data_IF_301247321326
#
_entry.id   IF_301247321326
#
_cell.length_a   1.000
_cell.length_b   1.000
_cell.length_c   1.000
_cell.angle_alpha   90.00
_cell.angle_beta   90.00
_cell.angle_gamma   90.00
#
_symmetry.space_group_name_H-M   'P 1'
#
loop_
_entity.id
_entity.type
_entity.pdbx_description
1 polymer ?
#
# COMPACT_ATOMS: atom_id res chain seq x y z
N UNK A 1 52.60 -27.39 -50.12
CA UNK A 1 54.23 -27.93 -49.75
C UNK A 1 55.51 -27.36 -50.30
N UNK A 2 55.76 -26.08 -49.09
CA UNK A 2 57.10 -25.82 -49.36
C UNK A 2 57.78 -25.65 -47.96
N UNK A 3 58.66 -25.99 -47.79
CA UNK A 3 59.49 -26.58 -46.62
C UNK A 3 60.76 -25.90 -46.23
N UNK A 4 61.25 -25.84 -44.61
CA UNK A 4 61.80 -25.01 -44.10
C UNK A 4 62.07 -23.94 -44.02
N UNK A 5 62.61 -22.84 -42.60
CA UNK A 5 63.82 -23.73 -41.95
C UNK A 5 63.71 -22.91 -40.94
N UNK A 6 64.18 -23.95 -39.37
CA UNK A 6 64.07 -23.73 -38.18
C UNK A 6 65.03 -22.61 -37.63
N UNK A 7 65.41 -21.71 -36.71
CA UNK A 7 66.22 -21.05 -36.22
C UNK A 7 65.76 -21.02 -34.34
N UNK A 8 66.38 -21.86 -33.92
CA UNK A 8 66.59 -21.98 -32.17
C UNK A 8 67.54 -20.76 -31.59
N UNK A 9 67.08 -19.59 -30.65
CA UNK A 9 68.04 -19.59 -29.93
C UNK A 9 67.76 -19.02 -28.51
N UNK A 10 68.31 -20.05 -27.72
CA UNK A 10 67.38 -19.69 -26.02
C UNK A 10 68.62 -19.02 -25.34
N UNK A 11 67.61 -18.33 -24.68
CA UNK A 11 68.62 -17.57 -23.41
C UNK A 11 67.60 -17.53 -22.29
N UNK A 12 68.36 -18.16 -21.43
CA UNK A 12 68.15 -18.51 -19.92
C UNK A 12 67.99 -17.20 -18.67
N UNK A 13 66.54 -17.38 -17.74
CA UNK A 13 66.45 -17.01 -16.62
C UNK A 13 67.30 -15.72 -16.10
N UNK A 14 66.86 -15.36 -14.58
CA UNK A 14 65.45 -15.37 -13.99
C UNK A 14 65.18 -14.26 -13.66
N UNK A 15 63.63 -13.95 -12.63
CA UNK A 15 63.68 -13.27 -11.66
C UNK A 15 61.98 -13.04 -11.41
N UNK A 16 61.52 -13.78 -10.64
CA UNK A 16 60.74 -13.16 -9.23
C UNK A 16 59.99 -11.61 -9.64
N UNK A 17 58.88 -11.12 -9.50
CA UNK A 17 57.77 -10.19 -9.12
C UNK A 17 56.42 -10.92 -8.59
N UNK A 18 56.22 -11.08 -7.45
CA UNK A 18 55.10 -10.90 -6.74
C UNK A 18 53.37 -10.15 -7.44
N UNK A 19 52.27 -11.09 -6.87
CA UNK A 19 51.36 -10.37 -7.30
C UNK A 19 50.57 -9.46 -6.86
N UNK A 20 49.99 -9.02 -7.15
CA UNK A 20 48.25 -8.03 -6.70
C UNK A 20 47.18 -8.53 -7.15
N UNK A 21 46.52 -9.69 -7.07
CA UNK A 21 45.38 -9.64 -7.57
C UNK A 21 44.18 -8.76 -7.00
N UNK A 22 43.71 -7.74 -7.97
CA UNK A 22 43.07 -6.62 -7.76
C UNK A 22 41.93 -7.42 -7.91
N UNK A 23 40.87 -7.81 -6.76
CA UNK A 23 39.71 -8.23 -6.53
C UNK A 23 39.33 -6.74 -5.77
N UNK A 24 38.50 -5.99 -6.95
CA UNK A 24 37.78 -4.66 -6.16
C UNK A 24 36.18 -5.68 -6.06
N UNK A 25 35.94 -6.04 -4.92
CA UNK A 25 34.44 -6.21 -4.44
C UNK A 25 34.01 -5.02 -5.31
N UNK A 26 32.95 -5.07 -6.35
CA UNK A 26 31.75 -4.26 -6.05
C UNK A 26 31.19 -4.36 -4.82
N UNK A 27 30.93 -3.37 -4.36
CA UNK A 27 30.22 -3.62 -2.58
C UNK A 27 28.50 -3.87 -3.13
N UNK A 28 28.34 -4.59 -2.93
CA UNK A 28 26.78 -4.92 -2.75
C UNK A 28 26.63 -4.36 -1.33
N UNK A 29 26.27 -3.17 -1.86
CA UNK A 29 25.17 -2.37 -1.13
C UNK A 29 23.95 -3.29 -0.43
N UNK A 30 23.80 -4.04 0.14
CA UNK A 30 22.37 -5.06 0.56
C UNK A 30 21.28 -3.68 1.33
N UNK A 31 20.64 -3.43 0.12
CA UNK A 31 19.77 -2.96 0.32
C UNK A 31 18.66 -3.67 0.72
N UNK A 32 18.53 -3.97 1.99
CA UNK A 32 16.95 -5.21 2.65
C UNK A 32 16.38 -4.59 2.17
N UNK A 33 15.33 -5.02 1.34
CA UNK A 33 13.98 -4.83 0.78
C UNK A 33 13.13 -4.05 2.01
N UNK A 34 12.00 -2.63 1.67
CA UNK A 34 11.65 -2.79 2.95
C UNK A 34 10.72 -3.42 3.60
N UNK A 35 10.24 -3.79 4.83
CA UNK A 35 9.40 -4.67 5.53
C UNK A 35 8.77 -3.74 6.27
N UNK A 36 7.56 -3.47 6.48
CA UNK A 36 6.70 -3.10 7.63
C UNK A 36 6.48 -3.91 8.50
N UNK A 37 7.44 -3.69 9.94
CA UNK A 37 7.54 -4.61 10.96
C UNK A 37 6.37 -4.39 12.05
N UNK A 38 5.41 -2.87 11.73
CA UNK A 38 4.40 -2.61 12.62
C UNK A 38 2.88 -3.74 11.78
N UNK A 39 3.19 -4.22 10.48
CA UNK A 39 1.77 -4.41 10.38
C UNK A 39 1.90 -5.98 10.42
N UNK A 40 0.33 -6.04 9.55
CA UNK A 40 -0.15 -7.61 10.47
C UNK A 40 0.03 -8.86 9.07
N UNK A 41 0.60 -9.99 9.15
CA UNK A 41 0.65 -10.79 8.56
C UNK A 41 -0.47 -11.65 8.15
N UNK A 42 -1.48 -11.33 9.23
CA UNK A 42 -3.06 -12.21 9.67
C UNK A 42 -3.71 -12.16 9.70
N UNK A 43 -5.33 -11.75 9.19
CA UNK A 43 -6.41 -11.19 9.21
C UNK A 43 -6.69 -11.05 11.24
N UNK A 44 -7.28 -9.72 11.60
CA UNK A 44 -7.65 -9.64 12.75
C UNK A 44 -9.04 -9.91 13.04
N UNK A 45 -9.94 -10.00 11.35
CA UNK A 45 -11.39 -10.07 11.76
C UNK A 45 -11.72 -11.57 12.13
N UNK A 46 -12.16 -12.31 13.12
CA UNK A 46 -12.84 -13.03 13.33
C UNK A 46 -13.83 -14.12 12.42
N UNK A 47 -13.72 -15.44 12.25
CA UNK A 47 -14.94 -15.90 11.05
C UNK A 47 -16.26 -15.79 12.17
N UNK A 48 -16.77 -15.94 12.63
CA UNK A 48 -17.98 -15.44 13.37
C UNK A 48 -18.94 -13.87 12.82
N UNK A 49 -17.87 -13.59 12.13
CA UNK A 49 -17.81 -11.97 11.68
C UNK A 49 -18.19 -11.60 10.76
N UNK A 50 -17.22 -12.71 9.92
CA UNK A 50 -17.27 -12.61 8.22
C UNK A 50 -18.19 -12.18 7.53
N UNK A 51 -19.66 -12.54 7.75
CA UNK A 51 -21.20 -12.10 7.45
C UNK A 51 -21.89 -11.47 8.25
N UNK A 52 -21.15 -10.49 8.78
CA UNK A 52 -22.23 -9.84 9.89
C UNK A 52 -21.25 -8.33 9.28
N UNK A 53 -22.14 -7.29 9.99
CA UNK A 53 -21.93 -6.00 10.29
C UNK A 53 -20.75 -5.51 11.46
N UNK A 54 -20.65 -6.83 12.05
CA UNK A 54 -19.30 -6.87 13.22
C UNK A 54 -18.57 -6.99 12.66
N UNK A 55 -16.82 -6.91 13.13
CA UNK A 55 -15.68 -7.36 12.66
C UNK A 55 -14.68 -6.35 12.47
N UNK A 56 -13.95 -6.39 11.55
CA UNK A 56 -12.83 -5.33 10.85
C UNK A 56 -13.05 -5.01 9.83
N UNK A 57 -12.70 -3.56 9.74
CA UNK A 57 -13.10 -3.21 8.03
C UNK A 57 -11.65 -1.57 8.23
N UNK A 58 -10.68 -2.05 7.16
CA UNK A 58 -9.95 -1.47 6.73
C UNK A 58 -9.70 -0.87 5.79
N UNK A 59 -9.06 0.24 5.40
CA UNK A 59 -8.93 1.66 4.14
C UNK A 59 -8.19 2.47 4.18
N UNK A 60 -8.23 3.24 3.28
CA UNK A 60 -7.42 4.32 2.95
C UNK A 60 -8.03 5.61 2.84
N UNK A 61 -7.34 6.66 2.91
CA UNK A 61 -7.79 8.25 3.30
C UNK A 61 -6.86 8.57 2.26
N UNK A 62 -7.46 9.63 1.25
CA UNK A 62 -6.72 10.30 0.09
C UNK A 62 -6.94 11.93 0.11
N UNK A 63 -6.30 12.92 0.40
CA UNK A 63 -6.52 14.59 1.02
C UNK A 63 -5.61 14.59 1.85
N UNK A 64 -5.32 13.54 2.88
CA UNK A 64 -3.72 14.09 3.62
C UNK A 64 -3.46 12.68 4.49
N UNK A 65 -3.13 11.40 3.18
CA UNK A 65 -2.28 10.25 2.84
C UNK A 65 -2.51 9.52 4.32
N UNK A 66 -3.46 8.88 4.76
CA UNK A 66 -3.59 7.83 6.26
C UNK A 66 -4.34 6.36 5.38
N UNK A 67 -4.44 5.66 6.34
CA UNK A 67 -5.34 4.52 6.75
C UNK A 67 -6.20 4.87 7.73
N UNK A 68 -7.08 4.05 7.63
CA UNK A 68 -8.14 3.86 8.84
C UNK A 68 -8.54 2.46 8.94
N UNK A 69 -8.60 2.07 10.70
CA UNK A 69 -9.01 0.89 10.99
C UNK A 69 -10.32 0.58 11.69
N UNK A 70 -11.62 0.20 11.65
CA UNK A 70 -12.44 0.43 12.07
C UNK A 70 -12.80 -1.40 12.90
N UNK A 71 -12.88 -1.48 14.03
CA UNK A 71 -13.58 -2.24 15.02
C UNK A 71 -15.06 -2.19 15.42
N UNK A 72 -15.68 -2.55 14.96
CA UNK A 72 -17.13 -3.39 14.97
C UNK A 72 -17.77 -4.61 15.92
N UNK A 73 -17.57 -4.58 17.58
CA UNK A 73 -17.70 -5.88 18.14
C UNK A 73 -17.04 -6.78 17.66
N UNK A 74 -15.76 -6.95 17.27
CA UNK A 74 -14.81 -7.96 16.71
C UNK A 74 -14.13 -8.82 18.13
N UNK A 75 -15.03 -9.44 18.79
CA UNK A 75 -14.85 -10.44 19.94
C UNK A 75 -14.51 -10.12 21.28
N UNK A 76 -15.06 -8.71 20.92
CA UNK A 76 -15.39 -7.77 22.26
C UNK A 76 -16.39 -6.53 22.30
N UNK A 77 -16.97 -6.06 23.14
CA UNK A 77 -18.11 -5.04 23.03
C UNK A 77 -17.86 -3.67 22.39
N UNK A 78 -16.41 -3.32 21.95
CA UNK A 78 -15.30 -2.14 21.69
C UNK A 78 -16.78 -2.11 20.38
N UNK A 79 -16.67 -0.52 19.85
CA UNK A 79 -16.60 0.02 18.67
C UNK A 79 -15.74 1.32 18.62
N UNK A 80 -14.57 1.11 18.00
CA UNK A 80 -13.91 1.89 17.98
C UNK A 80 -12.99 1.89 16.78
N UNK A 81 -12.43 2.97 16.38
CA UNK A 81 -11.42 3.03 15.32
C UNK A 81 -10.42 3.75 15.37
N UNK A 82 -9.26 3.27 14.55
CA UNK A 82 -7.69 3.93 14.67
C UNK A 82 -7.53 4.42 13.52
N UNK A 83 -7.18 5.72 13.22
CA UNK A 83 -6.86 6.21 12.18
C UNK A 83 -5.27 6.95 11.93
N UNK A 84 -4.79 6.66 11.11
CA UNK A 84 -3.44 7.15 10.77
C UNK A 84 -3.69 8.04 9.87
N UNK A 85 -2.90 9.34 9.99
CA UNK A 85 -3.19 10.87 9.49
C UNK A 85 -1.69 11.52 9.49
N UNK A 86 -1.28 12.00 8.19
CA UNK A 86 0.07 12.36 8.40
C UNK A 86 0.97 11.80 9.52
N UNK A 87 0.80 10.50 9.66
CA UNK A 87 1.68 9.67 10.75
C UNK A 87 1.27 10.20 12.00
N UNK A 88 0.32 10.61 12.26
CA UNK A 88 -0.13 10.23 13.93
C UNK A 88 -1.39 9.83 13.69
N UNK A 89 -1.43 8.71 14.49
CA UNK A 89 -2.29 8.15 15.34
C UNK A 89 -3.39 8.96 16.23
N UNK A 90 -4.55 8.58 15.88
CA UNK A 90 -6.28 9.04 16.16
C UNK A 90 -6.87 7.81 16.40
N UNK A 91 -7.09 7.88 17.86
CA UNK A 91 -8.55 6.75 18.40
C UNK A 91 -9.72 8.03 18.37
N UNK A 92 -10.55 6.68 17.23
CA UNK A 92 -12.35 7.66 17.30
C UNK A 92 -12.86 6.37 18.57
N UNK A 93 -14.00 6.43 18.46
CA UNK A 93 -14.87 5.84 19.44
C UNK A 93 -16.47 6.04 18.92
N UNK A 94 -17.01 5.38 18.73
CA UNK A 94 -18.43 5.68 18.36
C UNK A 94 -19.54 4.62 19.83
N UNK A 95 -21.16 5.56 20.37
CA UNK A 95 -21.54 5.24 21.06
C UNK A 95 -22.40 4.51 20.71
N UNK A 96 -22.96 4.50 19.01
CA UNK A 96 -24.21 3.69 18.72
C UNK A 96 -24.19 1.97 18.84
N UNK A 97 -24.89 1.97 19.35
CA UNK A 97 -25.19 0.23 19.50
C UNK A 97 -25.64 -0.81 18.22
N UNK A 98 -25.09 -2.00 17.97
CA UNK A 98 -25.42 -2.72 17.14
C UNK A 98 -26.71 -3.01 17.74
N UNK A 99 -27.32 -3.29 16.47
CA UNK A 99 -28.95 -3.75 16.22
C UNK A 99 -28.66 -5.36 15.27
N UNK A 100 -28.91 -6.19 16.00
CA UNK A 100 -28.93 -7.59 15.21
C UNK A 100 -30.12 -7.05 13.80
N UNK A 101 -29.54 -7.93 12.88
CA UNK A 101 -30.54 -7.70 11.50
C UNK A 101 -30.72 -7.03 10.72
N UNK A 102 -29.62 -5.37 11.28
CA UNK A 102 -29.82 -4.04 10.68
C UNK A 102 -28.95 -3.81 10.03
N UNK A 103 -28.45 -2.93 8.98
CA UNK A 103 -27.38 -2.40 8.59
C UNK A 103 -26.57 -1.27 9.71
N UNK A 104 -25.83 -0.97 10.01
CA UNK A 104 -25.02 -0.38 10.52
C UNK A 104 -24.66 1.18 10.63
N UNK A 105 -25.10 2.30 11.04
CA UNK A 105 -24.43 3.93 10.78
C UNK A 105 -24.12 4.78 11.38
N UNK A 106 -22.96 4.62 12.40
CA UNK A 106 -22.12 4.99 13.24
C UNK A 106 -21.60 6.12 13.30
N UNK A 107 -21.36 7.66 13.82
CA UNK A 107 -20.81 8.74 14.20
C UNK A 107 -19.56 8.27 14.62
N UNK A 108 -18.83 8.10 14.36
CA UNK A 108 -17.31 7.83 15.53
C UNK A 108 -16.14 9.24 15.52
N UNK A 109 -16.16 9.86 16.65
CA UNK A 109 -15.50 10.87 17.05
C UNK A 109 -14.46 11.02 17.78
N UNK A 110 -13.28 12.04 17.72
CA UNK A 110 -12.24 11.89 18.45
C UNK A 110 -11.11 13.52 18.55
N UNK A 111 -10.33 13.07 18.49
CA UNK A 111 -9.31 14.73 18.66
C UNK A 111 -8.05 14.21 17.26
N UNK A 112 -7.60 14.96 17.03
CA UNK A 112 -6.81 15.52 15.67
C UNK A 112 -5.96 16.51 16.01
N UNK A 113 -4.28 16.86 16.12
CA UNK A 113 -3.89 18.05 16.69
C UNK A 113 -4.98 19.07 17.88
N UNK A 114 -5.37 18.69 18.54
CA UNK A 114 -6.30 19.01 19.74
C UNK A 114 -7.34 19.77 19.18
N UNK A 115 -7.92 19.53 17.51
CA UNK A 115 -9.01 19.38 16.73
C UNK A 115 -10.16 18.46 17.27
N UNK A 116 -11.33 18.66 17.15
CA UNK A 116 -12.08 17.51 17.15
C UNK A 116 -12.65 17.33 15.92
N UNK A 117 -12.64 16.23 15.66
CA UNK A 117 -12.91 15.61 14.06
C UNK A 117 -14.09 14.31 14.81
N UNK A 118 -14.70 14.38 13.15
CA UNK A 118 -15.77 13.17 12.70
C UNK A 118 -15.54 12.17 11.98
N UNK A 119 -16.17 11.32 11.84
CA UNK A 119 -16.33 10.22 10.40
C UNK A 119 -17.60 9.57 10.00
N UNK A 120 -18.35 9.40 9.17
CA UNK A 120 -19.47 8.79 9.76
C UNK A 120 -19.13 7.35 8.78
N UNK A 121 -19.66 6.37 9.72
CA UNK A 121 -19.09 4.95 8.87
C UNK A 121 -20.39 4.87 8.30
N UNK A 122 -20.76 3.55 7.26
CA UNK A 122 -21.92 3.28 7.15
C UNK A 122 -21.74 2.02 6.53
N UNK A 123 -22.29 0.70 6.84
CA UNK A 123 -22.60 -0.86 6.21
C UNK A 123 -23.40 -1.34 6.10
N UNK A 124 -23.77 -2.01 5.21
CA UNK A 124 -24.94 -3.50 4.81
C UNK A 124 -24.63 -4.08 5.38
N UNK A 125 -25.94 -4.96 5.62
CA UNK A 125 -26.57 -6.11 6.23
C UNK A 125 -25.16 -7.07 5.44
N UNK A 126 -24.71 -8.02 6.24
CA UNK A 126 -23.31 -8.75 6.05
C UNK A 126 -21.97 -8.42 5.97
N UNK A 127 -21.89 -6.77 6.53
CA UNK A 127 -20.84 -6.17 6.20
C UNK A 127 -20.47 -5.60 4.88
N UNK A 128 -21.49 -6.22 3.75
CA UNK A 128 -21.33 -5.24 2.70
C UNK A 128 -20.98 -3.76 2.76
N UNK A 129 -20.69 -3.19 1.32
CA UNK A 129 -20.69 -1.84 0.66
C UNK A 129 -20.19 -0.58 1.71
N UNK A 130 -19.08 -1.02 2.92
CA UNK A 130 -18.64 -0.74 3.94
C UNK A 130 -17.75 1.15 2.72
N UNK A 131 -18.64 1.98 3.56
CA UNK A 131 -18.82 3.53 2.98
C UNK A 131 -18.39 4.57 4.41
N UNK A 132 -17.90 5.71 4.43
CA UNK A 132 -17.46 6.87 5.55
C UNK A 132 -18.39 7.68 4.08
N UNK A 133 -19.39 7.67 4.73
CA UNK A 133 -20.84 8.88 4.67
C UNK A 133 -20.33 10.18 4.94
N UNK A 134 -19.53 10.74 5.47
CA UNK A 134 -18.98 12.23 6.06
C UNK A 134 -18.10 11.63 6.38
N UNK A 135 -16.86 12.98 6.55
CA UNK A 135 -15.92 13.20 7.36
C UNK A 135 -15.96 14.84 7.73
N UNK A 136 -15.63 15.47 8.95
CA UNK A 136 -15.11 16.38 9.57
C UNK A 136 -13.78 16.38 9.99
N UNK A 137 -12.84 16.82 9.40
CA UNK A 137 -11.49 16.88 9.89
C UNK A 137 -10.77 17.88 9.11
N UNK A 138 -10.19 18.42 10.62
CA UNK A 138 -9.59 19.76 10.29
C UNK A 138 -8.48 19.74 9.76
N UNK A 139 -8.24 20.57 9.05
CA UNK A 139 -6.81 20.68 7.88
C UNK A 139 -6.98 19.89 6.46
N UNK A 140 -8.20 19.07 6.70
CA UNK A 140 -8.07 17.86 5.75
C UNK A 140 -9.19 17.92 4.88
N UNK A 141 -9.65 19.29 4.60
CA UNK A 141 -10.92 18.98 3.49
C UNK A 141 -11.18 18.22 2.64
N UNK A 142 -12.23 17.61 2.32
CA UNK A 142 -12.24 16.40 1.29
C UNK A 142 -11.52 15.12 1.19
N UNK A 143 -11.38 14.68 2.28
CA UNK A 143 -11.63 13.38 2.85
C UNK A 143 -11.77 12.59 1.95
N UNK A 144 -11.08 11.90 0.76
CA UNK A 144 -12.06 10.42 0.51
C UNK A 144 -11.12 8.98 0.96
N UNK A 145 -11.97 8.31 1.30
CA UNK A 145 -11.72 7.12 1.85
C UNK A 145 -12.65 5.65 1.02
N UNK A 146 -11.33 4.61 0.60
CA UNK A 146 -11.53 3.68 0.08
C UNK A 146 -11.23 2.27 1.27
N UNK A 147 -12.89 2.13 1.54
CA UNK A 147 -13.05 1.27 2.91
C UNK A 147 -13.77 -0.43 2.21
N UNK A 148 -12.81 -1.78 2.99
CA UNK A 148 -13.33 -2.90 2.59
C UNK A 148 -13.03 -3.71 4.28
N UNK A 149 -14.21 -4.41 3.56
CA UNK A 149 -14.35 -5.60 5.30
C UNK A 149 -13.09 -6.65 4.89
N UNK A 150 -12.63 -6.68 5.90
CA UNK A 150 -11.57 -7.90 6.36
C UNK A 150 -12.45 -8.71 6.70
N UNK A 151 -12.08 -10.46 6.61
CA UNK A 151 -12.08 -11.73 6.73
C UNK A 151 -11.27 -12.11 7.85
N UNK A 152 -12.14 -13.56 8.04
CA UNK A 152 -10.80 -14.43 8.92
C UNK A 152 -9.47 -14.66 7.67
N UNK A 153 -10.02 -15.42 6.69
CA UNK A 153 -9.46 -15.46 5.31
C UNK A 153 -8.65 -14.60 4.43
N UNK A 154 -8.94 -13.45 4.68
CA UNK A 154 -9.04 -12.53 3.86
C UNK A 154 -8.67 -11.44 3.97
N UNK A 155 -6.81 -10.99 4.83
CA UNK A 155 -5.79 -9.85 4.98
C UNK A 155 -6.55 -8.24 4.57
N UNK A 156 -6.52 -7.34 4.95
CA UNK A 156 -6.75 -6.20 3.54
C UNK A 156 -5.32 -5.60 4.12
N UNK A 157 -4.65 -4.84 3.01
CA UNK A 157 -3.28 -4.10 3.31
C UNK A 157 -3.64 -3.20 2.76
N UNK A 158 -3.14 -2.06 3.19
CA UNK A 158 -3.26 -0.51 2.49
C UNK A 158 -0.89 -0.17 2.22
N UNK A 159 -1.78 0.65 1.47
CA UNK A 159 0.15 1.59 1.05
C UNK A 159 -0.23 2.36 0.95
N UNK A 160 1.13 3.46 1.17
CA UNK A 160 1.35 5.09 0.80
C UNK A 160 2.27 5.36 -0.28
N UNK A 161 2.46 5.74 -1.36
CA UNK A 161 3.26 6.06 -1.87
C UNK A 161 3.28 7.38 -2.42
N UNK A 162 3.91 7.51 -3.34
CA UNK A 162 4.26 8.77 -4.67
C UNK A 162 4.10 8.17 -5.93
N UNK A 163 3.86 9.05 -7.04
CA UNK A 163 4.01 8.89 -8.02
C UNK A 163 4.73 10.12 -9.10
N UNK A 164 5.31 10.03 -10.21
CA UNK A 164 6.09 11.01 -11.22
C UNK A 164 5.32 10.56 -12.31
N UNK A 165 4.79 11.90 -13.57
CA UNK A 165 4.72 11.30 -14.90
C UNK A 165 5.83 12.32 -15.39
N UNK A 166 6.21 11.76 -16.71
CA UNK A 166 7.30 12.18 -17.27
C UNK A 166 7.07 13.74 -18.02
N UNK A 167 5.85 14.24 -17.59
CA UNK A 167 5.61 15.92 -18.11
C UNK A 167 6.24 16.69 -16.86
N UNK A 168 6.68 15.92 -15.46
CA UNK A 168 6.94 16.99 -14.59
C UNK A 168 5.74 16.98 -13.02
N UNK A 169 4.92 16.12 -13.77
CA UNK A 169 3.60 16.30 -12.48
C UNK A 169 3.56 15.22 -11.75
N UNK A 170 3.37 15.45 -10.42
CA UNK A 170 3.96 14.88 -9.20
C UNK A 170 3.09 14.60 -8.45
N UNK A 171 2.74 13.75 -7.30
CA UNK A 171 1.71 13.40 -6.81
C UNK A 171 2.12 11.92 -5.57
N UNK A 172 0.40 12.03 -4.74
CA UNK A 172 0.55 10.76 -3.94
C UNK A 172 -0.70 10.03 -4.41
N UNK A 173 -0.30 8.59 -4.17
CA UNK A 173 -0.82 8.04 -3.81
C UNK A 173 -1.10 6.71 -2.78
N UNK A 174 -2.27 6.63 -2.27
CA UNK A 174 -3.02 5.29 -1.56
C UNK A 174 -3.64 4.10 -2.06
N UNK A 175 -3.51 2.82 -1.68
CA UNK A 175 -3.89 1.46 -2.08
C UNK A 175 -4.38 0.86 -1.37
N UNK A 176 -5.16 0.50 -1.14
CA UNK A 176 -5.62 -0.97 -0.26
C UNK A 176 -5.94 -2.13 -1.08
N UNK A 177 -5.75 -3.52 -0.58
CA UNK A 177 -5.68 -4.41 -1.58
C UNK A 177 -5.32 -5.97 -0.57
N UNK A 178 -6.18 -6.93 -1.29
CA UNK A 178 -6.59 -7.80 -0.67
C UNK A 178 -5.74 -8.69 -1.55
N UNK A 179 -4.65 -9.42 -1.09
CA UNK A 179 -4.24 -11.14 -2.41
C UNK A 179 -4.79 -11.78 -1.91
N UNK A 180 -5.90 -12.45 -1.22
CA UNK A 180 -6.18 -13.19 -1.05
C UNK A 180 -7.98 -13.48 -2.47
N UNK A 181 -7.74 -12.28 -2.15
CA UNK A 181 -9.26 -12.28 -3.28
C UNK A 181 -8.80 -11.60 -4.56
N UNK A 182 -7.53 -11.44 -4.62
CA UNK A 182 -6.62 -10.47 -5.54
C UNK A 182 -7.08 -9.09 -6.37
N UNK A 183 -7.90 -8.65 -5.37
CA UNK A 183 -8.37 -7.22 -5.55
C UNK A 183 -7.61 -6.08 -5.01
N UNK A 184 -7.39 -4.70 -5.61
CA UNK A 184 -7.09 -3.44 -4.95
C UNK A 184 -7.64 -2.51 -5.81
N UNK A 185 -7.75 -1.42 -4.66
CA UNK A 185 -8.59 0.15 -5.09
C UNK A 185 -7.81 1.20 -4.41
N UNK A 186 -7.35 1.82 -5.65
CA UNK A 186 -6.59 3.08 -4.92
C UNK A 186 -7.09 4.68 -4.93
N UNK A 187 -6.30 5.41 -4.49
CA UNK A 187 -6.75 6.61 -5.07
C UNK A 187 -5.66 7.93 -4.76
N UNK A 188 -5.18 8.70 -5.98
CA UNK A 188 -4.27 9.37 -5.76
C UNK A 188 -4.36 10.89 -5.77
N UNK A 189 -3.43 11.73 -6.15
CA UNK A 189 -3.56 13.76 -5.92
C UNK A 189 -2.38 14.10 -5.90
N UNK A 190 -2.58 15.08 -6.93
CA UNK A 190 -1.58 15.76 -7.49
C UNK A 190 -1.02 16.67 -6.35
N UNK A 191 0.03 16.89 -6.50
CA UNK A 191 0.31 18.17 -5.58
C UNK A 191 -0.06 19.32 -5.61
N UNK A 192 -0.45 19.50 -4.72
CA UNK A 192 -1.06 21.10 -4.36
C UNK A 192 -2.54 21.17 -5.61
N UNK A 193 -3.10 19.63 -5.70
CA UNK A 193 -4.37 19.77 -6.28
C UNK A 193 -5.21 19.76 -4.95
N UNK A 194 -6.74 19.95 -5.07
CA UNK A 194 -7.73 19.57 -4.04
C UNK A 194 -8.66 18.53 -5.09
N UNK A 195 -8.78 17.99 -6.29
CA UNK A 195 -9.34 16.92 -7.12
C UNK A 195 -8.08 16.02 -6.53
N UNK A 196 -8.87 14.67 -6.75
CA UNK A 196 -8.27 13.31 -6.93
C UNK A 196 -8.97 12.28 -8.09
N UNK A 197 -7.97 11.46 -8.23
CA UNK A 197 -8.23 10.45 -9.08
C UNK A 197 -8.22 9.04 -8.41
N UNK A 198 -9.20 8.35 -8.83
CA UNK A 198 -9.60 6.72 -8.39
C UNK A 198 -9.21 5.28 -9.59
N UNK A 199 -9.18 4.37 -8.95
CA UNK A 199 -8.85 3.31 -9.74
C UNK A 199 -9.37 2.01 -9.10
N UNK A 200 -9.45 1.03 -9.48
CA UNK A 200 -9.64 -0.07 -8.91
C UNK A 200 -8.88 -1.95 -9.69
N UNK A 201 -8.21 -2.85 -9.49
CA UNK A 201 -8.31 -3.78 -10.45
C UNK A 201 -8.18 -4.84 -9.83
N UNK A 202 -7.52 -5.70 -10.27
CA UNK A 202 -7.08 -7.24 -9.85
C UNK A 202 -5.32 -7.14 -9.61
N UNK A 203 -5.25 -8.00 -8.94
CA UNK A 203 -3.69 -8.39 -8.60
C UNK A 203 -3.89 -9.98 -8.97
N UNK A 204 -2.46 -10.08 -10.23
CA UNK A 204 -2.71 -11.31 -10.83
C UNK A 204 -1.62 -11.97 -10.09
N UNK A 205 -1.25 -13.39 -10.88
CA UNK A 205 -0.60 -14.43 -9.84
C UNK A 205 0.99 -14.05 -9.87
N UNK A 206 1.51 -12.65 -10.95
CA UNK A 206 2.57 -12.36 -10.94
C UNK A 206 2.77 -11.51 -9.55
N UNK A 207 1.94 -10.76 -8.94
CA UNK A 207 2.04 -9.85 -8.20
C UNK A 207 1.69 -8.70 -9.05
N UNK A 208 1.30 -8.55 -9.67
CA UNK A 208 1.28 -7.28 -10.34
C UNK A 208 -0.35 -6.70 -10.66
N UNK A 209 -0.28 -5.26 -10.01
CA UNK A 209 -1.68 -4.75 -10.09
C UNK A 209 -2.13 -4.93 -11.67
N UNK A 210 -3.20 -5.17 -11.96
CA UNK A 210 -3.98 -4.95 -13.76
C UNK A 210 -5.00 -4.00 -13.17
N UNK A 211 -5.07 -2.98 -13.99
CA UNK A 211 -6.28 -2.01 -14.05
C UNK A 211 -6.34 -1.73 -15.86
N UNK A 212 -7.70 -2.09 -16.10
CA UNK A 212 -8.04 -2.22 -17.51
C UNK A 212 -7.28 -2.75 -18.48
N UNK A 213 -6.84 -3.98 -17.97
CA UNK A 213 -5.93 -4.77 -18.36
C UNK A 213 -4.01 -3.91 -18.78
N UNK A 214 -3.94 -3.12 -18.12
CA UNK A 214 -2.51 -2.33 -18.05
C UNK A 214 -2.05 -2.53 -16.70
N UNK A 215 -0.79 -2.94 -16.81
CA UNK A 215 0.16 -3.02 -15.72
C UNK A 215 0.58 -1.86 -14.80
N UNK A 216 -0.06 -1.23 -13.97
CA UNK A 216 0.39 -0.10 -13.02
C UNK A 216 0.98 -0.44 -12.28
N UNK A 217 2.04 -1.44 -12.01
CA UNK A 217 2.68 -1.92 -10.62
C UNK A 217 3.25 -3.31 -10.26
N UNK A 218 3.58 -3.81 -9.91
CA UNK A 218 4.27 -5.00 -8.91
C UNK A 218 4.57 -4.90 -7.26
N UNK A 219 3.49 -6.03 -6.91
CA UNK A 219 3.95 -5.61 -5.17
C UNK A 219 5.12 -6.93 -5.24
N UNK A 220 5.63 -6.82 -4.34
CA UNK A 220 7.61 -6.99 -3.87
C UNK A 220 7.36 -7.05 -2.73
N UNK A 221 6.89 -8.09 -1.49
CA UNK A 221 6.91 -8.11 -0.31
C UNK A 221 5.73 -6.92 0.19
N UNK A 222 6.49 -5.85 0.90
CA UNK A 222 5.71 -4.60 1.20
C UNK A 222 6.31 -3.32 0.62
N UNK A 223 6.79 -3.60 -0.54
CA UNK A 223 6.62 -2.68 -1.51
C UNK A 223 5.68 -3.01 -3.30
N UNK A 224 5.63 -1.91 -3.59
CA UNK A 224 5.07 -1.34 -4.59
C UNK A 224 5.89 -0.62 -5.74
N UNK A 225 5.85 -1.06 -7.02
CA UNK A 225 7.01 -0.17 -7.74
C UNK A 225 6.65 -0.21 -9.04
N UNK A 226 6.15 0.55 -9.93
CA UNK A 226 5.75 0.58 -11.52
C UNK A 226 6.42 1.52 -12.17
N UNK A 227 5.66 1.47 -13.59
CA UNK A 227 6.64 2.08 -14.61
C UNK A 227 5.31 1.83 -15.43
N UNK A 228 4.38 2.64 -16.70
CA UNK A 228 3.27 2.82 -17.26
C UNK A 228 3.04 3.81 -18.32
N UNK A 229 2.28 3.42 -19.17
CA UNK A 229 2.12 5.29 -19.96
C UNK A 229 0.70 5.22 -19.68
N UNK A 230 0.27 6.54 -19.51
CA UNK A 230 -0.67 6.99 -19.24
C UNK A 230 -1.57 7.14 -20.83
N UNK A 231 -2.63 7.73 -20.61
CA UNK A 231 -3.65 7.98 -21.95
C UNK A 231 -2.89 8.65 -23.04
N UNK A 232 -1.93 9.76 -22.48
CA UNK A 232 -1.61 11.20 -23.35
C UNK A 232 0.00 10.14 -23.86
N UNK A 233 0.59 8.80 -23.13
CA UNK A 233 1.44 8.40 -23.58
C UNK A 233 3.03 8.66 -22.88
N UNK A 234 2.34 9.66 -22.11
CA UNK A 234 3.71 10.30 -20.90
C UNK A 234 4.09 8.63 -19.66
N UNK A 235 4.94 8.48 -18.90
CA UNK A 235 5.66 7.53 -18.12
C UNK A 235 5.27 8.25 -17.01
N UNK A 236 4.48 7.06 -16.27
CA UNK A 236 3.93 7.67 -14.90
C UNK A 236 4.66 6.14 -14.09
N UNK A 237 5.03 6.65 -13.57
CA UNK A 237 6.16 5.86 -12.13
C UNK A 237 5.54 6.54 -10.89
N UNK A 238 5.56 4.92 -10.43
CA UNK A 238 4.97 4.57 -8.82
C UNK A 238 6.00 3.87 -8.09
N UNK A 239 6.06 4.56 -6.56
CA UNK A 239 6.70 3.72 -5.74
C UNK A 239 5.94 3.82 -4.60
N UNK A 240 5.66 3.07 -3.43
CA UNK A 240 4.70 2.96 -2.67
C UNK A 240 5.49 2.04 -1.74
N UNK A 241 4.52 2.09 -0.28
CA UNK A 241 5.12 1.51 1.03
C UNK A 241 3.97 0.78 1.72
N UNK A 242 4.32 -0.05 2.32
CA UNK A 242 2.98 -0.91 3.07
C UNK A 242 2.74 0.06 4.29
N UNK A 243 1.77 0.02 5.09
CA UNK A 243 1.30 0.79 5.89
C UNK A 243 0.42 0.02 6.56
N UNK A 244 -0.32 -0.65 6.73
CA UNK A 244 -1.34 -1.57 7.40
C UNK A 244 -1.17 -3.03 6.75
#
# INVERSE_FOLDING_TARGET
MRFFKKVTLQFIFPIFLIGILFTSCSKDDDTSAYSCTTCKTTPDALAVNDASIKGIYKGIIVGSTGTISINIQNGTSAITATMILDGVTVTLTSTVSVVDGQSYVAPFTGTFNESPISVTFSVGLGGSTPTMVSSSISGHPNAVFILSKETSTSLIEAFEGTYAISDGTKGIFNLVLSRAISKFGYIAKENGQTDTDSGSGTVNSSNQLVEDGRVIGTISGDEVNGSFKDSDNNTVTVAGKRTL
#
